data_IF_774362385550
#
_entry.id   IF_774362385550
#
_cell.length_a   1.000
_cell.length_b   1.000
_cell.length_c   1.000
_cell.angle_alpha   90.00
_cell.angle_beta   90.00
_cell.angle_gamma   90.00
#
_symmetry.space_group_name_H-M   'P 1'
#
loop_
_entity.id
_entity.type
_entity.pdbx_description
1 polymer ?
#
# COMPACT_ATOMS: atom_id res chain seq x y z
N UNK A 1 28.42 33.34 72.81
CA UNK A 1 27.68 32.35 72.10
C UNK A 1 28.03 30.87 72.56
N UNK A 2 26.77 30.30 73.06
CA UNK A 2 26.92 29.18 73.50
C UNK A 2 27.85 27.94 73.17
N UNK A 3 28.81 27.08 73.80
CA UNK A 3 29.21 25.79 72.96
C UNK A 3 28.23 25.14 73.01
N UNK A 4 27.40 24.93 73.87
CA UNK A 4 26.71 23.77 74.15
C UNK A 4 25.86 23.15 72.82
N UNK A 5 25.68 24.30 71.72
CA UNK A 5 24.63 23.81 70.87
C UNK A 5 25.21 23.19 69.62
N UNK A 6 26.37 22.98 69.46
CA UNK A 6 27.43 22.53 68.61
C UNK A 6 27.64 20.90 68.77
N UNK A 7 27.09 20.44 69.90
CA UNK A 7 27.89 18.83 70.50
C UNK A 7 26.52 18.17 70.17
N UNK A 8 25.46 18.22 69.93
CA UNK A 8 24.18 17.29 69.29
C UNK A 8 24.54 16.01 68.35
N UNK A 9 25.40 16.55 67.29
CA UNK A 9 25.59 15.54 66.00
C UNK A 9 27.14 14.55 66.52
N UNK A 10 27.49 15.07 67.51
CA UNK A 10 28.79 14.07 67.58
C UNK A 10 29.43 13.26 68.63
N UNK A 11 28.25 12.28 69.05
CA UNK A 11 28.45 11.13 70.30
C UNK A 11 28.84 10.20 69.92
N UNK A 12 30.69 10.45 70.29
CA UNK A 12 31.56 8.85 69.64
C UNK A 12 31.20 7.91 70.63
N UNK A 13 30.68 6.57 70.33
CA UNK A 13 31.01 5.25 70.93
C UNK A 13 31.74 4.35 70.38
N UNK A 14 33.22 4.36 70.79
CA UNK A 14 34.27 3.79 71.12
C UNK A 14 35.16 3.50 69.40
N UNK A 15 35.88 4.66 69.30
CA UNK A 15 37.27 3.93 68.65
C UNK A 15 38.41 5.50 68.83
N UNK A 16 39.47 5.42 68.73
CA UNK A 16 40.46 6.49 68.71
C UNK A 16 40.21 7.11 67.04
N UNK A 17 39.88 8.40 67.35
CA UNK A 17 39.52 9.10 66.17
C UNK A 17 40.90 9.78 65.56
N UNK A 18 41.75 9.21 65.46
CA UNK A 18 42.35 10.15 64.84
C UNK A 18 42.41 10.98 63.38
N UNK A 19 42.93 11.89 63.70
CA UNK A 19 42.95 13.21 62.38
C UNK A 19 43.16 12.41 60.74
N UNK A 20 42.17 12.30 59.94
CA UNK A 20 43.10 11.87 58.65
C UNK A 20 44.03 12.18 57.59
N UNK A 21 44.86 13.40 58.82
CA UNK A 21 45.45 14.36 57.82
C UNK A 21 46.78 14.26 59.00
N UNK A 22 47.17 14.39 60.34
CA UNK A 22 48.03 14.13 61.28
C UNK A 22 48.23 13.13 61.75
N UNK A 23 47.02 12.28 61.66
CA UNK A 23 47.07 10.98 62.63
C UNK A 23 47.47 10.91 64.10
N UNK A 24 47.42 12.17 65.12
CA UNK A 24 47.04 12.39 65.64
C UNK A 24 45.62 12.35 66.57
N UNK A 25 45.03 12.46 67.45
CA UNK A 25 43.65 11.63 68.02
C UNK A 25 43.17 13.08 68.43
N UNK A 26 41.60 13.42 67.90
CA UNK A 26 40.82 14.34 67.64
C UNK A 26 39.91 14.51 69.14
N UNK A 27 40.42 15.33 70.05
CA UNK A 27 39.76 14.90 71.49
C UNK A 27 38.48 15.70 71.22
N UNK A 28 37.98 15.71 72.20
CA UNK A 28 36.21 16.42 72.13
C UNK A 28 36.05 17.94 72.65
N UNK A 29 37.02 18.60 73.03
CA UNK A 29 37.06 19.62 72.72
C UNK A 29 37.92 20.88 71.80
N UNK A 30 38.13 19.54 70.80
CA UNK A 30 38.46 20.28 69.20
C UNK A 30 37.81 20.32 68.14
N UNK A 31 37.61 21.55 67.38
CA UNK A 31 36.74 21.51 66.80
C UNK A 31 37.38 20.46 65.04
N UNK A 32 36.44 19.36 65.10
CA UNK A 32 36.96 18.44 64.10
C UNK A 32 35.98 18.09 62.92
N UNK A 33 35.62 17.81 61.75
CA UNK A 33 34.44 17.29 60.72
C UNK A 33 35.28 15.74 61.06
N UNK A 34 33.71 15.14 60.76
CA UNK A 34 34.26 13.72 60.11
C UNK A 34 33.48 13.53 58.64
N UNK A 35 33.99 13.02 57.82
CA UNK A 35 33.78 12.73 56.56
C UNK A 35 32.75 11.59 56.66
N UNK A 36 31.67 12.30 55.93
CA UNK A 36 30.70 10.95 55.65
C UNK A 36 31.20 9.93 54.43
N UNK A 37 31.99 9.31 54.01
CA UNK A 37 32.15 8.82 53.12
C UNK A 37 33.67 7.77 53.46
N UNK A 38 34.83 7.94 54.33
CA UNK A 38 35.41 7.70 54.36
C UNK A 38 35.71 7.40 55.75
N UNK A 39 34.67 8.06 56.87
CA UNK A 39 34.67 8.22 58.15
C UNK A 39 35.46 8.48 59.42
N UNK A 40 36.78 9.41 58.49
CA UNK A 40 37.84 9.45 58.82
C UNK A 40 37.22 11.21 59.64
N UNK A 41 38.06 11.86 60.73
CA UNK A 41 37.50 12.53 61.64
C UNK A 41 38.99 13.25 61.01
N UNK A 42 38.61 15.38 60.63
CA UNK A 42 39.75 15.83 60.52
C UNK A 42 39.94 17.48 61.39
N UNK A 43 40.28 17.41 62.18
CA UNK A 43 40.87 18.92 62.93
C UNK A 43 40.47 20.14 61.46
N UNK A 44 39.91 20.93 62.16
CA UNK A 44 39.30 22.20 61.81
C UNK A 44 40.72 22.82 61.00
N UNK A 45 41.90 22.71 62.64
CA UNK A 45 43.41 23.47 61.79
C UNK A 45 43.93 22.97 61.09
N UNK A 46 43.73 21.07 60.64
CA UNK A 46 44.40 20.53 59.68
C UNK A 46 43.97 20.92 58.12
N UNK A 47 42.63 20.84 58.46
CA UNK A 47 41.76 21.09 56.78
C UNK A 47 42.11 22.75 56.68
N UNK A 48 42.88 23.57 57.37
CA UNK A 48 43.04 25.12 57.15
C UNK A 48 41.78 25.89 56.99
N UNK A 49 40.95 25.32 57.93
CA UNK A 49 39.33 26.13 57.71
C UNK A 49 39.29 27.09 59.06
N UNK A 50 38.73 28.48 58.18
CA UNK A 50 38.32 29.05 59.98
C UNK A 50 37.04 28.71 60.38
N UNK A 51 36.92 29.05 61.94
CA UNK A 51 35.81 28.71 62.77
C UNK A 51 34.28 29.14 62.30
N UNK A 52 34.52 30.32 61.52
CA UNK A 52 33.11 30.75 60.95
C UNK A 52 33.01 29.26 59.47
N UNK A 53 33.90 29.04 58.62
CA UNK A 53 33.64 27.96 57.83
C UNK A 53 33.09 26.70 58.23
N UNK A 54 34.18 26.64 58.96
CA UNK A 54 33.66 24.99 60.55
C UNK A 54 32.40 25.10 60.56
N UNK A 55 31.67 26.31 61.57
CA UNK A 55 30.68 26.29 61.99
C UNK A 55 29.93 26.12 60.39
N UNK A 56 29.63 26.19 59.58
CA UNK A 56 28.75 26.33 58.16
C UNK A 56 29.17 24.73 57.67
N UNK A 57 30.00 24.44 57.85
CA UNK A 57 30.21 22.57 57.39
C UNK A 57 30.23 21.61 58.37
N UNK A 58 29.97 22.40 59.54
CA UNK A 58 29.12 21.51 60.48
C UNK A 58 27.81 21.64 60.27
N UNK A 59 27.52 22.20 60.05
CA UNK A 59 25.73 22.55 59.85
C UNK A 59 25.11 22.03 58.78
N UNK A 60 25.87 21.31 57.78
CA UNK A 60 25.37 20.96 56.69
C UNK A 60 24.77 19.72 56.72
N UNK A 61 24.32 18.72 56.00
CA UNK A 61 23.72 17.44 56.57
C UNK A 61 24.73 16.70 55.84
N UNK A 62 25.80 16.43 55.17
CA UNK A 62 26.93 16.02 54.37
C UNK A 62 28.47 16.82 54.05
N UNK A 63 29.48 16.40 54.30
CA UNK A 63 30.77 16.75 54.18
C UNK A 63 31.69 15.63 54.36
N UNK A 64 32.56 16.13 52.91
CA UNK A 64 33.03 14.85 52.19
C UNK A 64 34.86 15.63 52.27
N UNK A 65 35.74 15.06 52.55
CA UNK A 65 37.22 15.35 52.76
C UNK A 65 37.94 15.75 51.13
N UNK A 66 38.61 16.49 51.30
CA UNK A 66 39.66 16.50 49.77
C UNK A 66 39.15 15.60 48.92
N UNK A 67 40.13 14.72 49.69
CA UNK A 67 40.55 13.05 49.02
C UNK A 67 39.06 12.08 48.86
N UNK A 68 38.08 12.37 49.98
CA UNK A 68 36.61 11.57 48.77
C UNK A 68 35.76 12.88 48.14
N UNK A 69 36.17 13.90 47.97
CA UNK A 69 35.34 14.82 47.72
C UNK A 69 36.14 14.16 45.78
N UNK A 70 37.70 14.19 45.58
CA UNK A 70 38.27 14.17 44.64
C UNK A 70 37.77 12.88 43.98
N UNK A 71 38.21 11.70 44.70
CA UNK A 71 37.74 10.65 44.78
C UNK A 71 35.95 10.45 43.40
N UNK A 72 34.73 10.75 44.66
CA UNK A 72 33.65 11.29 43.80
C UNK A 72 33.69 11.54 42.10
N UNK A 73 34.33 12.74 42.56
CA UNK A 73 34.20 13.43 41.16
C UNK A 73 35.03 12.68 39.63
N UNK A 74 36.01 12.14 40.23
CA UNK A 74 36.71 11.11 39.66
C UNK A 74 36.08 10.07 38.99
N UNK A 75 35.03 9.03 39.90
CA UNK A 75 34.20 8.17 39.71
C UNK A 75 33.28 8.73 38.56
N UNK A 76 32.26 9.81 38.91
CA UNK A 76 31.34 10.37 37.54
C UNK A 76 31.98 10.59 36.70
N UNK A 77 33.13 11.49 36.59
CA UNK A 77 34.26 11.56 35.33
C UNK A 77 33.68 10.27 34.73
N UNK A 78 34.70 9.41 35.23
CA UNK A 78 34.87 8.40 34.32
C UNK A 78 33.39 7.11 33.99
N UNK A 79 32.06 7.36 34.78
CA UNK A 79 31.18 7.41 34.59
C UNK A 79 30.48 8.02 33.57
N UNK A 80 30.96 9.18 33.09
CA UNK A 80 30.36 10.15 32.00
C UNK A 80 31.01 9.40 30.68
N UNK A 81 32.86 9.30 30.80
CA UNK A 81 33.05 8.67 29.99
C UNK A 81 32.71 7.59 29.29
N UNK A 82 32.37 6.43 30.42
CA UNK A 82 31.68 5.35 29.53
C UNK A 82 30.85 5.68 29.37
N UNK A 83 29.65 6.51 29.87
CA UNK A 83 28.20 6.28 28.94
C UNK A 83 28.18 7.20 27.20
N UNK A 84 29.14 8.30 27.81
CA UNK A 84 29.98 9.28 26.74
C UNK A 84 30.40 8.14 25.26
N UNK A 85 31.28 7.03 25.34
CA UNK A 85 31.54 6.10 24.54
C UNK A 85 30.41 5.28 23.71
N UNK A 86 29.45 5.11 25.15
CA UNK A 86 28.40 3.80 24.74
C UNK A 86 27.37 4.92 23.91
N UNK A 87 27.25 6.18 23.97
CA UNK A 87 26.12 6.56 23.40
C UNK A 87 26.56 6.90 21.70
N UNK A 88 27.99 7.56 21.50
CA UNK A 88 28.78 7.42 20.17
C UNK A 88 28.56 6.06 19.65
N UNK A 89 28.68 4.86 20.05
CA UNK A 89 28.81 3.57 19.73
C UNK A 89 27.05 3.58 18.66
N UNK A 90 25.97 3.68 19.96
CA UNK A 90 24.67 4.00 19.78
C UNK A 90 24.24 4.78 18.23
N UNK A 91 25.05 5.51 18.22
CA UNK A 91 24.82 6.86 17.36
C UNK A 91 24.78 6.15 16.34
N UNK A 92 26.24 5.63 15.72
CA UNK A 92 26.70 4.79 15.30
C UNK A 92 25.91 3.90 14.04
N UNK A 93 25.81 2.74 15.47
CA UNK A 93 24.31 1.96 14.99
C UNK A 93 23.21 2.21 14.46
N UNK A 94 23.09 3.41 15.28
CA UNK A 94 21.53 3.87 14.56
C UNK A 94 21.53 5.07 12.79
N UNK A 95 22.64 4.69 12.47
CA UNK A 95 22.94 5.59 10.92
C UNK A 95 22.99 3.85 10.42
N UNK A 96 23.68 3.22 11.15
CA UNK A 96 23.86 1.77 10.16
C UNK A 96 22.38 1.62 9.82
N UNK A 97 21.82 1.31 10.75
CA UNK A 97 20.14 1.05 10.87
C UNK A 97 19.53 1.52 9.49
N UNK A 98 19.63 3.10 10.16
CA UNK A 98 19.05 3.52 8.58
C UNK A 98 19.21 3.63 7.51
N UNK A 99 20.78 3.57 7.35
CA UNK A 99 20.72 2.83 5.95
C UNK A 99 20.68 1.77 5.41
N UNK A 100 20.88 0.53 5.94
CA UNK A 100 20.07 -0.67 5.73
C UNK A 100 18.14 -0.55 5.71
N UNK A 101 17.62 0.20 6.17
CA UNK A 101 16.63 0.58 6.10
C UNK A 101 15.81 1.18 4.70
N UNK A 102 16.65 2.27 4.13
CA UNK A 102 16.99 2.34 3.51
C UNK A 102 16.78 1.56 2.04
N UNK A 103 18.27 1.22 2.23
CA UNK A 103 18.46 0.18 1.22
C UNK A 103 17.65 -1.10 1.15
N UNK A 104 16.56 -1.73 2.07
CA UNK A 104 15.37 -2.68 2.23
C UNK A 104 14.14 -2.09 1.91
N UNK A 105 13.88 -1.03 1.75
CA UNK A 105 13.31 0.21 1.07
C UNK A 105 13.36 0.18 -0.74
N UNK A 106 14.39 0.48 -0.91
CA UNK A 106 14.75 0.53 -2.05
C UNK A 106 14.77 -1.20 -2.83
N UNK A 107 15.29 -1.97 -2.19
CA UNK A 107 15.02 -3.41 -2.76
C UNK A 107 13.43 -4.17 -2.63
N UNK A 108 12.70 -3.35 -1.60
CA UNK A 108 11.03 -3.74 -2.02
C UNK A 108 10.43 -2.95 -3.12
N UNK A 109 10.62 -1.84 -3.03
CA UNK A 109 10.06 -1.16 -4.30
C UNK A 109 10.88 -1.82 -6.14
N UNK A 110 12.18 -2.41 -5.86
CA UNK A 110 12.46 -3.11 -7.14
C UNK A 110 11.75 -4.47 -7.17
N UNK A 111 11.74 -5.14 -6.46
CA UNK A 111 11.39 -6.30 -6.21
C UNK A 111 9.27 -6.04 -6.25
N UNK A 112 8.58 -5.41 -5.65
CA UNK A 112 7.44 -4.68 -6.04
C UNK A 112 7.04 -4.60 -8.11
N UNK A 113 8.06 -4.14 -8.08
CA UNK A 113 7.82 -3.57 -9.90
C UNK A 113 8.80 -4.66 -10.89
N UNK A 114 9.40 -5.56 -10.37
CA UNK A 114 9.69 -7.44 -11.06
C UNK A 114 8.34 -8.08 -10.91
N UNK A 115 7.21 -7.88 -9.56
CA UNK A 115 6.97 -8.76 -9.56
C UNK A 115 5.17 -8.61 -10.58
N UNK A 116 5.40 -7.48 -10.57
CA UNK A 116 4.14 -6.76 -11.27
C UNK A 116 3.90 -6.90 -12.87
N UNK A 117 5.85 -6.52 -13.04
CA UNK A 117 5.54 -7.08 -14.98
C UNK A 117 5.58 -8.52 -15.12
N UNK A 118 6.46 -9.34 -14.20
CA UNK A 118 5.80 -10.58 -14.10
C UNK A 118 4.43 -11.18 -14.36
N UNK A 119 3.46 -10.81 -13.28
CA UNK A 119 2.27 -10.79 -13.30
C UNK A 119 1.81 -10.88 -14.63
N UNK A 120 2.17 -8.90 -15.13
CA UNK A 120 1.68 -8.71 -16.82
C UNK A 120 2.36 -9.66 -17.95
N UNK A 121 3.08 -10.31 -17.69
CA UNK A 121 3.73 -10.92 -18.77
C UNK A 121 3.35 -12.42 -18.65
N UNK A 122 3.06 -13.25 -17.57
CA UNK A 122 2.03 -14.13 -17.41
C UNK A 122 1.26 -14.16 -17.84
N UNK A 123 -0.12 -12.88 -17.58
CA UNK A 123 -1.09 -13.09 -18.06
C UNK A 123 -1.28 -12.85 -19.34
N UNK A 124 -0.25 -11.92 -19.84
CA UNK A 124 -0.40 -11.71 -21.73
C UNK A 124 -0.28 -12.79 -22.25
N UNK A 125 1.01 -14.22 -22.03
CA UNK A 125 0.78 -15.59 -22.00
C UNK A 125 -0.20 -16.02 -21.97
N UNK A 126 -1.17 -16.23 -20.93
CA UNK A 126 -2.35 -16.69 -21.08
C UNK A 126 -3.09 -16.23 -21.68
N UNK A 127 -3.28 -14.73 -21.82
CA UNK A 127 -4.16 -14.29 -22.93
C UNK A 127 -4.16 -14.98 -24.43
N UNK A 128 -2.63 -15.30 -24.70
CA UNK A 128 -2.43 -15.71 -25.95
C UNK A 128 -2.75 -16.91 -26.20
N UNK A 129 -2.56 -17.78 -25.05
CA UNK A 129 -3.37 -19.64 -24.48
C UNK A 129 -4.96 -19.55 -25.30
N UNK A 130 -5.23 -18.16 -25.27
CA UNK A 130 -7.19 -18.15 -25.15
C UNK A 130 -7.20 -17.65 -26.63
N UNK A 131 -6.25 -17.06 -27.43
CA UNK A 131 -6.59 -16.13 -28.48
C UNK A 131 -7.72 -17.17 -29.29
N UNK A 132 -7.83 -18.18 -29.62
CA UNK A 132 -8.75 -18.89 -30.15
C UNK A 132 -9.97 -19.64 -29.48
N UNK A 133 -10.60 -19.11 -28.09
CA UNK A 133 -11.13 -19.19 -27.45
C UNK A 133 -12.25 -18.14 -27.81
N UNK A 134 -13.90 -18.57 -28.04
CA UNK A 134 -14.98 -17.69 -28.04
C UNK A 134 -15.70 -18.24 -26.68
N UNK A 135 -16.15 -17.38 -26.03
CA UNK A 135 -17.60 -17.42 -24.67
C UNK A 135 -18.61 -17.20 -25.86
N UNK A 136 -19.55 -18.00 -25.63
CA UNK A 136 -21.09 -17.51 -26.37
C UNK A 136 -21.88 -17.84 -25.21
N UNK A 137 -22.96 -16.52 -25.23
CA UNK A 137 -23.53 -15.91 -23.99
C UNK A 137 -24.90 -16.28 -24.09
N UNK A 138 -25.81 -16.18 -23.06
CA UNK A 138 -27.39 -16.35 -23.14
C UNK A 138 -28.35 -16.91 -23.84
N UNK A 139 -27.04 -18.45 -24.14
CA UNK A 139 -27.76 -19.74 -24.66
C UNK A 139 -28.85 -20.07 -23.82
N UNK A 140 -30.09 -20.25 -24.19
CA UNK A 140 -30.73 -20.90 -23.09
C UNK A 140 -30.79 -22.78 -22.97
N UNK A 141 -30.55 -23.07 -22.15
CA UNK A 141 -30.03 -24.56 -21.73
C UNK A 141 -31.30 -25.45 -21.97
N UNK A 142 -31.22 -26.46 -22.21
CA UNK A 142 -32.07 -27.73 -22.91
C UNK A 142 -31.24 -28.92 -22.50
N UNK A 143 -32.28 -30.21 -21.83
CA UNK A 143 -31.22 -31.26 -20.92
C UNK A 143 -30.42 -31.62 -22.47
N UNK A 144 -30.97 -31.93 -23.78
CA UNK A 144 -30.57 -32.53 -24.67
C UNK A 144 -29.96 -31.54 -25.38
N UNK A 145 -29.25 -30.85 -25.26
CA UNK A 145 -28.57 -29.64 -26.31
C UNK A 145 -27.10 -30.04 -27.16
N UNK A 146 -27.38 -29.91 -28.39
CA UNK A 146 -26.21 -30.32 -29.13
C UNK A 146 -25.36 -29.13 -29.31
N UNK A 147 -24.38 -29.09 -28.61
CA UNK A 147 -23.53 -27.28 -28.45
C UNK A 147 -23.13 -27.20 -30.01
N UNK A 148 -22.30 -28.52 -30.67
CA UNK A 148 -22.03 -28.38 -31.54
C UNK A 148 -22.43 -27.88 -32.92
N UNK A 149 -24.15 -28.46 -33.01
CA UNK A 149 -25.38 -28.28 -33.82
C UNK A 149 -25.00 -26.51 -33.35
N UNK A 150 -25.53 -26.15 -32.53
CA UNK A 150 -25.57 -24.64 -32.04
C UNK A 150 -24.50 -23.64 -32.46
N UNK A 151 -23.16 -24.28 -31.93
CA UNK A 151 -22.41 -23.47 -32.61
C UNK A 151 -22.30 -23.76 -34.27
N UNK A 152 -22.50 -24.46 -34.92
CA UNK A 152 -22.54 -24.75 -36.21
C UNK A 152 -23.50 -23.90 -37.28
N UNK A 153 -24.91 -23.59 -35.88
CA UNK A 153 -25.81 -23.22 -36.74
C UNK A 153 -25.31 -21.24 -36.54
N UNK A 154 -24.74 -21.07 -35.65
CA UNK A 154 -24.11 -19.47 -35.45
C UNK A 154 -23.55 -19.32 -36.56
N UNK A 155 -21.91 -19.95 -36.79
CA UNK A 155 -20.93 -20.03 -38.02
C UNK A 155 -22.17 -19.74 -39.23
N UNK A 156 -23.26 -20.38 -39.41
CA UNK A 156 -24.43 -20.35 -40.60
C UNK A 156 -24.87 -19.40 -40.54
N UNK A 157 -25.19 -18.56 -39.61
CA UNK A 157 -26.04 -17.37 -39.31
C UNK A 157 -25.18 -16.24 -39.75
N UNK A 158 -23.62 -16.17 -39.60
CA UNK A 158 -22.65 -15.35 -39.59
C UNK A 158 -22.33 -15.63 -40.92
N UNK A 159 -22.73 -16.70 -41.85
CA UNK A 159 -22.27 -16.74 -43.09
C UNK A 159 -20.76 -17.37 -43.01
N UNK A 160 -20.05 -17.63 -42.03
CA UNK A 160 -18.75 -18.62 -41.97
C UNK A 160 -19.07 -19.93 -41.73
N UNK A 161 -17.53 -20.51 -42.13
CA UNK A 161 -17.94 -22.05 -42.13
C UNK A 161 -17.19 -22.63 -41.01
N UNK A 162 -18.15 -23.51 -40.68
CA UNK A 162 -17.92 -24.13 -39.11
C UNK A 162 -16.57 -25.30 -38.79
N UNK A 163 -15.86 -24.83 -39.71
CA UNK A 163 -14.79 -25.85 -39.53
C UNK A 163 -13.87 -25.82 -38.60
N UNK A 164 -13.12 -26.68 -38.17
CA UNK A 164 -12.10 -27.16 -37.06
C UNK A 164 -12.53 -26.48 -35.33
N UNK A 165 -13.79 -27.10 -34.94
CA UNK A 165 -14.22 -26.54 -33.26
C UNK A 165 -13.63 -27.93 -32.91
N UNK A 166 -12.69 -27.43 -32.02
CA UNK A 166 -12.10 -28.47 -31.14
C UNK A 166 -12.76 -28.85 -30.10
N UNK A 167 -13.30 -28.03 -29.50
CA UNK A 167 -14.31 -28.59 -28.48
C UNK A 167 -15.34 -27.42 -27.98
N UNK A 168 -16.74 -27.80 -27.38
CA UNK A 168 -17.57 -26.46 -27.02
C UNK A 168 -18.41 -27.41 -26.29
N UNK A 169 -18.39 -26.73 -24.76
CA UNK A 169 -19.38 -27.13 -23.55
C UNK A 169 -19.51 -25.80 -22.83
N UNK A 170 -20.55 -25.97 -22.31
CA UNK A 170 -21.00 -25.56 -21.17
C UNK A 170 -20.03 -24.56 -19.94
N UNK A 171 -19.63 -23.89 -19.73
CA UNK A 171 -18.60 -23.19 -18.31
C UNK A 171 -19.78 -23.54 -16.94
N UNK A 172 -18.65 -24.01 -16.15
CA UNK A 172 -19.14 -24.08 -14.59
C UNK A 172 -20.09 -22.93 -14.34
N UNK A 173 -21.31 -22.93 -14.01
CA UNK A 173 -21.87 -21.88 -13.45
C UNK A 173 -21.63 -21.61 -11.59
N UNK A 174 -21.59 -20.92 -11.43
CA UNK A 174 -21.54 -20.44 -9.58
C UNK A 174 -23.26 -21.30 -9.44
N UNK A 175 -23.09 -21.77 -8.51
CA UNK A 175 -24.39 -22.61 -7.97
C UNK A 175 -25.05 -21.54 -7.49
N UNK A 176 -25.97 -20.69 -7.87
CA UNK A 176 -27.03 -19.57 -7.52
C UNK A 176 -27.80 -20.41 -7.46
N UNK A 177 -28.47 -21.14 -6.39
CA UNK A 177 -30.24 -21.65 -6.69
C UNK A 177 -31.17 -20.60 -6.65
N UNK A 178 -31.88 -19.95 -7.54
CA UNK A 178 -33.12 -19.14 -7.46
C UNK A 178 -33.38 -19.07 -8.47
N UNK A 179 -34.61 -18.40 -9.05
CA UNK A 179 -35.88 -18.37 -10.33
C UNK A 179 -34.71 -17.80 -11.27
N UNK A 180 -33.82 -16.66 -11.18
CA UNK A 180 -33.29 -15.93 -11.98
C UNK A 180 -32.10 -16.21 -12.40
N UNK A 181 -31.44 -17.34 -12.84
CA UNK A 181 -30.26 -17.84 -12.96
C UNK A 181 -29.88 -17.64 -14.16
N UNK A 182 -28.85 -16.68 -14.45
CA UNK A 182 -28.44 -16.95 -16.38
C UNK A 182 -28.10 -18.06 -16.44
N UNK A 183 -28.46 -18.39 -17.90
CA UNK A 183 -27.94 -19.57 -18.59
C UNK A 183 -26.25 -19.65 -18.36
N UNK A 184 -25.74 -20.50 -18.48
CA UNK A 184 -24.04 -21.07 -18.24
C UNK A 184 -23.70 -20.22 -19.59
N UNK A 185 -22.60 -19.76 -19.78
CA UNK A 185 -21.55 -19.19 -20.66
C UNK A 185 -21.22 -20.76 -21.65
N UNK A 186 -21.03 -20.94 -22.96
CA UNK A 186 -20.76 -21.94 -23.67
C UNK A 186 -19.11 -21.46 -23.70
N UNK A 187 -18.42 -22.21 -23.74
CA UNK A 187 -16.84 -22.04 -24.88
C UNK A 187 -16.86 -22.86 -25.72
N UNK A 188 -16.23 -22.26 -26.57
CA UNK A 188 -15.80 -22.92 -28.06
C UNK A 188 -14.35 -22.65 -28.64
N UNK A 189 -13.70 -23.73 -28.34
CA UNK A 189 -12.44 -23.61 -28.74
C UNK A 189 -12.11 -24.07 -30.36
N UNK A 190 -11.08 -22.82 -31.02
CA UNK A 190 -11.23 -22.99 -32.39
C UNK A 190 -10.06 -23.48 -32.88
N UNK A 191 -10.07 -24.39 -34.01
CA UNK A 191 -8.00 -24.98 -34.57
C UNK A 191 -7.40 -23.60 -34.24
N UNK A 192 -8.46 -22.54 -35.47
CA UNK A 192 -7.60 -21.16 -36.34
C UNK A 192 -8.07 -20.11 -35.23
N UNK A 193 -7.10 -19.21 -35.86
CA UNK A 193 -7.58 -17.71 -34.82
C UNK A 193 -8.12 -17.11 -35.96
N UNK A 194 -8.02 -17.42 -37.12
CA UNK A 194 -8.68 -16.32 -38.30
C UNK A 194 -9.95 -17.09 -38.53
N UNK A 195 -10.26 -17.56 -38.43
CA UNK A 195 -11.96 -18.06 -38.13
C UNK A 195 -12.52 -17.79 -37.08
N UNK A 196 -11.63 -17.67 -35.28
CA UNK A 196 -12.41 -16.96 -34.96
C UNK A 196 -12.80 -15.03 -35.09
N UNK A 197 -11.42 -14.56 -35.46
CA UNK A 197 -11.74 -13.12 -35.73
C UNK A 197 -12.47 -12.68 -36.94
N UNK A 198 -13.17 -14.12 -38.11
CA UNK A 198 -13.97 -14.23 -38.88
C UNK A 198 -15.47 -13.45 -38.32
N UNK A 199 -15.16 -15.24 -37.68
CA UNK A 199 -16.81 -15.30 -36.65
C UNK A 199 -17.39 -14.02 -35.72
N UNK A 200 -15.84 -12.89 -35.15
CA UNK A 200 -16.15 -11.93 -34.22
C UNK A 200 -16.57 -10.81 -34.56
N UNK A 201 -15.92 -10.35 -36.42
CA UNK A 201 -16.09 -9.59 -37.05
C UNK A 201 -17.32 -9.64 -38.08
N UNK A 202 -17.67 -10.78 -38.50
CA UNK A 202 -18.81 -10.74 -39.24
C UNK A 202 -20.38 -10.60 -37.83
N UNK A 203 -20.20 -11.23 -36.77
CA UNK A 203 -20.78 -10.87 -35.69
C UNK A 203 -20.90 -9.89 -35.21
N UNK A 204 -20.03 -8.58 -34.70
CA UNK A 204 -20.19 -7.31 -34.71
C UNK A 204 -20.81 -6.70 -35.60
N UNK A 205 -20.42 -7.25 -36.90
CA UNK A 205 -21.45 -6.06 -38.28
C UNK A 205 -22.76 -6.83 -38.38
N UNK A 206 -23.23 -8.29 -37.35
CA UNK A 206 -24.86 -8.38 -37.60
C UNK A 206 -25.13 -7.91 -36.14
N UNK A 207 -26.59 -6.81 -36.61
CA UNK A 207 -26.72 -5.91 -35.57
C UNK A 207 -26.53 -5.25 -34.41
N UNK A 208 -25.20 -4.65 -34.90
CA UNK A 208 -24.28 -4.16 -33.66
C UNK A 208 -23.74 -4.98 -32.50
N UNK A 209 -23.75 -6.26 -33.13
CA UNK A 209 -23.17 -7.72 -32.08
C UNK A 209 -24.54 -7.76 -30.95
N UNK A 210 -25.56 -8.65 -32.09
CA UNK A 210 -26.58 -9.18 -31.38
C UNK A 210 -26.70 -9.96 -32.50
N UNK A 211 -26.76 -11.29 -31.80
CA UNK A 211 -28.00 -12.53 -32.50
C UNK A 211 -29.47 -12.76 -31.59
N UNK A 212 -29.94 -13.38 -32.55
CA UNK A 212 -31.13 -13.47 -32.74
C UNK A 212 -31.37 -15.59 -32.17
N UNK A 213 -32.02 -15.92 -31.25
CA UNK A 213 -32.14 -17.35 -30.85
C UNK A 213 -32.94 -17.82 -32.20
N UNK A 214 -34.02 -17.22 -32.52
CA UNK A 214 -34.56 -17.63 -33.26
C UNK A 214 -33.98 -18.29 -34.76
N UNK A 215 -33.23 -17.17 -34.93
CA UNK A 215 -32.30 -17.03 -36.08
C UNK A 215 -31.11 -18.45 -36.40
N UNK A 216 -30.61 -18.81 -34.97
CA UNK A 216 -30.04 -20.02 -34.71
C UNK A 216 -30.82 -21.04 -34.75
N UNK A 217 -32.16 -21.14 -34.22
CA UNK A 217 -32.83 -22.62 -34.56
C UNK A 217 -33.06 -23.04 -35.99
N UNK A 218 -33.18 -21.89 -36.63
CA UNK A 218 -33.68 -22.23 -38.03
C UNK A 218 -35.16 -21.82 -37.93
N UNK A 219 -36.04 -21.33 -37.07
CA UNK A 219 -37.20 -21.05 -37.36
C UNK A 219 -37.95 -19.91 -38.06
N UNK A 220 -37.01 -19.51 -38.31
CA UNK A 220 -37.38 -18.39 -39.09
C UNK A 220 -38.10 -18.50 -40.36
N UNK A 221 -39.68 -18.71 -39.80
CA UNK A 221 -40.05 -18.38 -41.25
C UNK A 221 -39.89 -17.84 -42.56
N UNK A 222 -39.62 -18.16 -43.33
CA UNK A 222 -39.16 -17.71 -44.75
C UNK A 222 -40.43 -17.46 -45.48
N UNK A 223 -41.54 -17.83 -45.03
CA UNK A 223 -42.99 -17.52 -45.86
C UNK A 223 -44.14 -17.59 -44.84
N UNK A 224 -44.35 -16.58 -44.98
CA UNK A 224 -45.72 -15.98 -44.18
C UNK A 224 -46.98 -16.70 -43.87
N UNK A 225 -46.35 -17.86 -42.56
CA UNK A 225 -47.62 -18.60 -42.26
C UNK A 225 -47.38 -18.02 -40.32
N UNK A 226 -48.22 -17.22 -39.75
CA UNK A 226 -48.11 -17.03 -38.79
C UNK A 226 -48.60 -17.99 -37.87
N UNK A 227 -47.81 -19.37 -37.20
CA UNK A 227 -48.52 -19.94 -36.31
C UNK A 227 -48.45 -19.07 -34.98
N UNK A 228 -49.58 -18.72 -34.88
CA UNK A 228 -50.07 -17.80 -33.70
C UNK A 228 -49.86 -19.13 -32.46
N UNK A 229 -48.22 -18.83 -31.86
CA UNK A 229 -47.52 -19.07 -30.48
C UNK A 229 -47.54 -17.74 -30.11
N UNK A 230 -47.81 -17.91 -28.79
CA UNK A 230 -47.46 -16.74 -27.68
C UNK A 230 -46.12 -16.01 -28.32
N UNK A 231 -46.09 -14.71 -28.82
CA UNK A 231 -44.53 -13.74 -28.54
C UNK A 231 -44.29 -13.63 -27.67
N UNK A 232 -43.01 -14.89 -27.56
CA UNK A 232 -42.20 -15.22 -26.57
C UNK A 232 -40.99 -14.01 -26.91
N UNK A 233 -40.87 -13.00 -26.47
CA UNK A 233 -39.61 -12.00 -26.63
C UNK A 233 -38.30 -12.86 -27.20
N UNK A 234 -37.87 -12.75 -27.98
CA UNK A 234 -36.92 -12.92 -28.53
C UNK A 234 -35.46 -13.25 -28.14
N UNK A 235 -34.74 -14.24 -27.67
CA UNK A 235 -33.67 -14.06 -27.23
C UNK A 235 -32.23 -13.49 -27.10
N UNK A 236 -31.59 -12.39 -26.93
CA UNK A 236 -30.53 -12.09 -27.92
C UNK A 236 -29.38 -13.19 -27.33
N UNK A 237 -28.27 -13.29 -28.38
CA UNK A 237 -27.24 -14.07 -28.17
C UNK A 237 -25.81 -13.42 -28.20
N UNK A 238 -24.73 -13.56 -27.50
CA UNK A 238 -23.46 -12.50 -27.76
C UNK A 238 -22.19 -13.48 -27.67
N UNK A 239 -21.66 -13.32 -28.58
CA UNK A 239 -19.94 -13.35 -28.38
C UNK A 239 -19.15 -12.90 -28.34
N UNK A 240 -18.22 -13.50 -27.35
CA UNK A 240 -17.79 -12.75 -26.15
C UNK A 240 -15.80 -13.20 -26.60
N UNK A 241 -14.89 -12.59 -26.43
CA UNK A 241 -13.37 -12.65 -26.42
C UNK A 241 -13.50 -13.81 -24.89
N UNK A 242 -13.05 -14.74 -25.15
CA UNK A 242 -12.33 -15.81 -23.88
C UNK A 242 -11.20 -15.05 -23.28
N UNK A 243 -11.48 -14.43 -22.02
CA UNK A 243 -10.36 -13.90 -21.11
C UNK A 243 -9.85 -14.48 -19.97
N UNK A 244 -8.89 -13.77 -19.44
CA UNK A 244 -8.00 -14.55 -18.01
C UNK A 244 -8.94 -14.29 -17.16
N UNK A 245 -8.70 -14.53 -16.08
CA UNK A 245 -9.87 -13.96 -14.45
C UNK A 245 -9.53 -12.64 -14.33
N UNK A 246 -7.67 -12.12 -14.30
CA UNK A 246 -7.39 -11.06 -14.19
C UNK A 246 -8.31 -9.33 -15.21
N UNK A 247 -7.87 -10.23 -16.74
CA UNK A 247 -8.93 -9.03 -17.35
C UNK A 247 -10.13 -9.15 -17.29
N UNK A 248 -10.66 -10.41 -17.29
CA UNK A 248 -12.25 -10.23 -16.17
C UNK A 248 -12.26 -9.64 -15.60
N UNK A 249 -11.58 -9.44 -14.32
CA UNK A 249 -11.64 -8.50 -13.20
C UNK A 249 -11.62 -7.29 -13.84
N UNK A 250 -10.29 -7.05 -14.61
CA UNK A 250 -10.14 -5.61 -14.94
C UNK A 250 -11.48 -5.05 -15.75
N UNK A 251 -12.02 -5.66 -16.61
CA UNK A 251 -13.41 -5.54 -17.94
C UNK A 251 -14.32 -5.20 -16.62
N UNK A 252 -14.91 -5.74 -15.73
CA UNK A 252 -15.70 -5.74 -14.48
C UNK A 252 -15.65 -4.74 -13.72
N UNK A 253 -14.05 -4.23 -13.08
CA UNK A 253 -14.12 -2.87 -12.61
C UNK A 253 -14.74 -1.50 -13.82
N UNK A 254 -13.98 -1.90 -15.24
CA UNK A 254 -14.35 -0.59 -16.21
C UNK A 254 -15.61 -0.62 -16.30
N UNK A 255 -16.36 -1.87 -16.28
CA UNK A 255 -18.16 -2.03 -16.59
C UNK A 255 -18.88 -1.20 -15.27
N UNK A 256 -18.44 -1.29 -14.30
CA UNK A 256 -18.79 -0.43 -12.97
C UNK A 256 -18.40 0.98 -13.05
N UNK A 257 -17.41 1.17 -13.58
CA UNK A 257 -17.35 3.03 -14.17
C UNK A 257 -17.94 3.45 -15.12
N UNK A 258 -18.23 2.85 -16.24
CA UNK A 258 -19.14 2.72 -16.90
C UNK A 258 -20.46 3.34 -16.35
N UNK A 259 -21.32 2.19 -15.26
CA UNK A 259 -22.20 2.76 -14.79
C UNK A 259 -22.47 3.68 -14.39
N UNK A 260 -21.07 3.73 -13.21
CA UNK A 260 -20.47 5.36 -12.60
C UNK A 260 -20.53 6.51 -12.85
N UNK A 261 -20.58 6.79 -14.65
CA UNK A 261 -20.49 7.86 -15.47
C UNK A 261 -19.15 8.03 -15.43
N UNK A 262 -17.86 7.37 -14.79
CA UNK A 262 -16.42 8.02 -14.61
C UNK A 262 -15.76 7.23 -16.33
N UNK A 263 -16.49 6.42 -16.61
CA UNK A 263 -15.94 6.07 -18.06
C UNK A 263 -16.94 6.53 -18.89
N UNK A 264 -16.67 7.05 -20.50
CA UNK A 264 -17.77 6.91 -21.15
C UNK A 264 -18.16 5.75 -21.69
N UNK A 265 -16.46 4.79 -22.63
CA UNK A 265 -16.66 3.52 -23.38
C UNK A 265 -15.39 2.53 -22.57
N UNK A 266 -16.11 1.39 -22.52
CA UNK A 266 -15.07 0.23 -22.37
C UNK A 266 -15.52 -0.87 -22.75
N UNK A 267 -14.52 -1.23 -23.92
CA UNK A 267 -14.76 -2.28 -24.70
C UNK A 267 -13.25 -3.25 -24.65
N UNK A 268 -13.41 -4.73 -25.07
CA UNK A 268 -12.62 -5.59 -25.37
C UNK A 268 -12.27 -5.87 -27.04
N UNK A 269 -10.91 -6.00 -27.08
CA UNK A 269 -10.57 -6.56 -28.81
C UNK A 269 -9.19 -7.20 -28.52
N UNK A 270 -9.62 -8.27 -29.08
CA UNK A 270 -8.64 -9.80 -29.25
C UNK A 270 -8.18 -9.75 -27.96
N UNK A 271 -8.53 -9.95 -26.74
CA UNK A 271 -8.55 -10.16 -25.78
C UNK A 271 -7.95 -8.73 -24.59
N UNK A 272 -7.52 -7.69 -25.57
CA UNK A 272 -7.07 -6.56 -24.63
C UNK A 272 -8.07 -5.58 -24.58
N UNK A 273 -7.85 -5.26 -23.48
CA UNK A 273 -9.25 -4.24 -22.79
C UNK A 273 -9.11 -2.80 -22.76
N UNK A 274 -10.04 -1.98 -23.19
CA UNK A 274 -10.10 -0.31 -23.92
C UNK A 274 -10.77 0.38 -22.95
N UNK A 275 -10.34 1.07 -22.78
CA UNK A 275 -11.49 1.98 -22.16
C UNK A 275 -11.12 3.83 -22.46
N UNK A 276 -12.10 4.83 -22.63
CA UNK A 276 -12.21 6.00 -22.75
C UNK A 276 -13.31 6.74 -21.92
N UNK A 277 -12.23 8.05 -21.23
CA UNK A 277 -13.11 8.68 -20.28
C UNK A 277 -14.27 9.09 -20.38
N UNK A 278 -14.48 10.17 -21.64
CA UNK A 278 -14.89 10.79 -22.39
C UNK A 278 -15.40 10.46 -24.04
N UNK A 279 -16.08 10.94 -24.97
CA UNK A 279 -16.71 10.57 -26.30
C UNK A 279 -15.89 11.31 -27.26
N UNK A 280 -14.84 11.61 -26.92
CA UNK A 280 -13.71 12.75 -27.89
C UNK A 280 -12.29 12.31 -27.36
N UNK A 281 -12.09 11.82 -25.99
CA UNK A 281 -11.11 11.60 -26.00
C UNK A 281 -10.47 9.75 -26.23
N UNK A 282 -8.83 9.68 -26.36
CA UNK A 282 -7.89 8.73 -26.51
C UNK A 282 -8.42 7.77 -25.76
N UNK A 283 -8.75 6.36 -26.95
CA UNK A 283 -8.50 5.02 -25.75
C UNK A 283 -7.32 4.51 -25.14
N UNK A 284 -7.62 4.21 -24.02
CA UNK A 284 -6.08 3.91 -23.26
C UNK A 284 -6.60 2.46 -23.38
N UNK A 285 -5.16 1.83 -23.67
CA UNK A 285 -5.44 0.57 -23.21
C UNK A 285 -5.18 -0.13 -21.49
N UNK A 286 -5.67 -0.95 -21.22
CA UNK A 286 -5.98 -1.27 -20.04
C UNK A 286 -5.27 -2.60 -19.59
N UNK A 287 -4.31 -2.32 -18.77
CA UNK A 287 -3.26 -3.70 -18.14
C UNK A 287 -2.96 -3.84 -17.21
N UNK A 288 -3.58 -2.83 -16.11
CA UNK A 288 -3.47 -2.88 -14.52
C UNK A 288 -4.49 -2.38 -14.23
N UNK A 289 -5.05 -2.39 -13.02
CA UNK A 289 -6.05 -1.74 -11.89
C UNK A 289 -5.26 -0.30 -11.99
N UNK A 290 -4.60 0.03 -11.64
CA UNK A 290 -3.78 1.70 -11.95
C UNK A 290 -4.24 2.72 -13.11
N UNK A 291 -3.47 1.44 -14.33
CA UNK A 291 -4.62 1.93 -15.66
C UNK A 291 -5.95 2.90 -15.51
N UNK A 292 -6.46 2.20 -14.89
CA UNK A 292 -7.79 2.78 -14.42
C UNK A 292 -8.05 3.79 -14.06
N UNK A 293 -7.52 3.54 -12.64
CA UNK A 293 -8.08 4.70 -11.32
C UNK A 293 -6.85 5.47 -11.84
N UNK A 294 -5.91 5.90 -12.63
CA UNK A 294 -5.22 6.78 -13.32
C UNK A 294 -6.12 7.48 -14.39
N UNK A 295 -6.75 6.64 -15.25
CA UNK A 295 -7.67 7.22 -16.45
C UNK A 295 -8.96 8.22 -15.88
N UNK A 296 -9.52 7.81 -14.58
CA UNK A 296 -10.58 8.42 -13.93
C UNK A 296 -9.69 9.58 -12.86
N UNK A 297 -8.86 9.41 -12.52
CA UNK A 297 -8.48 10.36 -11.63
C UNK A 297 -7.74 11.84 -12.67
N UNK A 298 -7.67 12.02 -13.93
CA UNK A 298 -6.53 12.78 -14.50
C UNK A 298 -7.59 14.42 -14.60
N UNK A 299 -8.55 14.75 -14.35
CA UNK A 299 -8.86 16.13 -14.26
C UNK A 299 -9.49 16.51 -13.30
N UNK A 300 -9.36 16.10 -12.20
CA UNK A 300 -9.55 16.97 -10.93
C UNK A 300 -8.91 18.65 -11.06
N UNK A 301 -7.80 18.45 -11.98
CA UNK A 301 -6.62 19.39 -11.69
C UNK A 301 -6.79 20.33 -13.21
N UNK A 302 -7.94 20.32 -13.68
CA UNK A 302 -8.14 21.86 -15.17
C UNK A 302 -8.99 22.42 -14.81
N UNK A 303 -9.47 22.76 -14.13
CA UNK A 303 -10.78 23.79 -13.46
C UNK A 303 -10.57 24.87 -12.42
N UNK A 304 -9.22 25.45 -12.46
CA UNK A 304 -9.04 26.52 -11.86
C UNK A 304 -8.50 27.38 -12.29
N UNK A 305 -8.92 28.38 -13.74
CA UNK A 305 -8.23 29.86 -14.19
C UNK A 305 -8.86 30.58 -12.83
N UNK A 306 -7.89 31.20 -12.38
CA UNK A 306 -8.49 32.59 -11.71
C UNK A 306 -8.99 33.84 -12.80
N UNK A 307 -9.96 34.34 -13.30
CA UNK A 307 -9.96 35.71 -13.68
C UNK A 307 -9.96 36.73 -12.59
N UNK A 308 -9.27 37.64 -13.08
CA UNK A 308 -9.09 38.90 -12.63
C UNK A 308 -7.80 39.31 -11.94
N UNK A 309 -6.67 39.99 -12.70
CA UNK A 309 -6.09 41.07 -12.17
C UNK A 309 -6.07 42.00 -13.12
N UNK A 310 -6.42 43.23 -12.19
CA UNK A 310 -7.05 44.08 -13.07
C UNK A 310 -6.16 45.18 -13.45
N UNK A 311 -6.01 45.86 -14.55
CA UNK A 311 -4.99 46.46 -15.14
C UNK A 311 -5.11 47.80 -14.47
N UNK A 312 -3.75 47.99 -14.08
CA UNK A 312 -3.04 49.45 -13.43
C UNK A 312 -2.41 49.80 -14.61
N UNK A 313 -2.56 50.42 -15.57
CA UNK A 313 -1.31 51.05 -16.83
C UNK A 313 -0.96 52.34 -15.43
N UNK A 314 0.11 52.48 -15.14
CA UNK A 314 0.89 53.97 -15.17
C UNK A 314 1.51 54.97 -16.11
N UNK A 315 1.04 56.31 -15.63
CA UNK A 315 1.20 57.16 -17.03
C UNK A 315 2.30 56.94 -17.94
N UNK A 316 2.23 57.58 -18.83
CA UNK A 316 3.31 58.00 -19.80
C UNK A 316 3.16 59.50 -20.06
N UNK A 317 4.50 60.08 -19.23
CA UNK A 317 5.14 61.05 -19.44
C UNK A 317 5.05 61.46 -21.03
N UNK A 318 4.79 62.30 -22.09
CA UNK A 318 5.28 62.95 -23.26
C UNK A 318 5.54 64.38 -22.78
N UNK A 319 7.22 64.38 -23.01
CA UNK A 319 8.09 65.89 -23.23
C UNK A 319 8.02 66.15 -25.11
N UNK A 320 7.65 67.32 -25.72
CA UNK A 320 7.80 67.56 -26.40
C UNK A 320 6.73 67.15 -27.42
#
# INVERSE_FOLDING_TARGET
MDKSALQSKNKRENAPADCGLCSQNVKNNEYALQCDECNLWHHAKCLRISLEKFNRLAKMEKWFCSDCTYGIVLNRLTSVESKYTSLATLVKDMEDVKRENAELRNKVDQLCKQIDNIKLVNDRRDQYNLKNNIIIANIPESKDENLLNIVGNIAKVLGVKAEGILASHRLKGQTVNGPNVAPREIIVKLLRHDVKEKLMESFKKKRNGKLLWSEILGTTNKRGHEKKEKKSKDVNIYLKDHLTPFRSFLLRKAKRYLKEKKLAFAWVKRGSIYARKEEKSAAKHILTESDLDILVKTENAEIQNPEGNEDQSPAKDQVD
#
